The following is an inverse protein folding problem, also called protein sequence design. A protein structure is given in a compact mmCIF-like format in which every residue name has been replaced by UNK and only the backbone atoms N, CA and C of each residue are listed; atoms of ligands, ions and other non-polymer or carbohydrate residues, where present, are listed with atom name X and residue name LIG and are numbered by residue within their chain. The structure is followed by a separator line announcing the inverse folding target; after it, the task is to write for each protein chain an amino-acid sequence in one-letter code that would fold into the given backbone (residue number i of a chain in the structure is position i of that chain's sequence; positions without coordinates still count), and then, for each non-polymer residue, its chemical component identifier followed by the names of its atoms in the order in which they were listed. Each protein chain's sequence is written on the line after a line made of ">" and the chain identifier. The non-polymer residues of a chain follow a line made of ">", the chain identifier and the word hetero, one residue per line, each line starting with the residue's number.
data_IF_872408433862
#
_entry.id   IF_872408433862
#
_cell.length_a   1.000
_cell.length_b   1.000
_cell.length_c   1.000
_cell.angle_alpha   90.00
_cell.angle_beta   90.00
_cell.angle_gamma   90.00
#
_symmetry.space_group_name_H-M   'P 1'
#
loop_
_entity.id
_entity.type
_entity.pdbx_description
1 polymer ?
#
# COMPACT_ATOMS: atom_id res chain seq x y z
N UNK A 1 -10.95 12.43 -5.10
CA UNK A 1 -11.15 10.96 -5.70
C UNK A 1 -11.98 10.42 -6.62
N UNK A 2 -11.76 10.37 -7.40
CA UNK A 2 -12.53 9.62 -8.38
C UNK A 2 -13.38 8.42 -8.10
N UNK A 3 -14.55 7.95 -7.95
CA UNK A 3 -15.61 6.25 -7.79
C UNK A 3 -14.35 5.24 -7.80
N UNK A 4 -13.91 4.78 -6.63
CA UNK A 4 -13.18 3.28 -6.67
C UNK A 4 -13.98 2.26 -6.76
N UNK A 5 -13.59 1.77 -8.11
CA UNK A 5 -14.33 0.24 -8.31
C UNK A 5 -14.43 -0.48 -7.18
N UNK A 6 -15.21 -1.56 -7.22
CA UNK A 6 -15.77 -2.58 -6.06
C UNK A 6 -13.96 -3.90 -6.09
N UNK A 7 -13.44 -3.92 -7.32
CA UNK A 7 -12.13 -4.44 -7.71
C UNK A 7 -10.76 -3.68 -6.90
N UNK A 8 -11.03 -2.23 -6.88
CA UNK A 8 -9.76 -1.78 -6.57
C UNK A 8 -10.25 -1.89 -4.74
N UNK A 9 -11.27 -1.11 -4.37
CA UNK A 9 -11.91 -1.49 -2.86
C UNK A 9 -12.06 -2.74 -1.98
N UNK A 10 -12.22 -3.77 -3.04
CA UNK A 10 -11.89 -5.54 -2.16
C UNK A 10 -10.47 -5.30 -2.13
N UNK A 11 -9.33 -4.96 -3.21
CA UNK A 11 -8.15 -4.95 -2.69
C UNK A 11 -7.40 -3.94 -1.39
N UNK A 12 -8.18 -2.84 -1.55
CA UNK A 12 -7.87 -2.05 -0.44
C UNK A 12 -8.14 -2.64 0.93
N UNK A 13 -9.39 -3.29 0.78
CA UNK A 13 -9.30 -3.79 2.18
C UNK A 13 -8.48 -4.99 2.51
N UNK A 14 -8.48 -5.94 1.74
CA UNK A 14 -7.63 -7.00 2.13
C UNK A 14 -6.33 -6.64 2.01
N UNK A 15 -5.67 -5.32 1.67
CA UNK A 15 -4.55 -5.02 2.23
C UNK A 15 -4.71 -4.16 3.76
N UNK A 16 -5.34 -3.60 4.29
CA UNK A 16 -5.86 -3.14 5.47
C UNK A 16 -5.64 -4.82 5.80
N UNK A 17 -6.49 -5.40 6.30
CA UNK A 17 -6.50 -6.65 6.33
C UNK A 17 -5.19 -7.82 7.01
N UNK A 18 -4.37 -7.77 5.86
CA UNK A 18 -3.15 -8.07 6.19
C UNK A 18 -1.90 -7.29 6.57
N UNK A 19 -2.30 -5.74 6.79
CA UNK A 19 -1.51 -4.78 7.54
C UNK A 19 -1.42 -5.61 9.15
N UNK A 20 -2.95 -5.68 9.10
CA UNK A 20 -3.28 -6.45 10.75
C UNK A 20 -3.73 -5.37 11.59
N UNK A 21 -3.41 -3.83 11.21
CA UNK A 21 -3.94 -2.85 12.14
C UNK A 21 -5.40 -2.24 12.29
N UNK A 22 -5.74 -1.47 13.33
CA UNK A 22 -7.47 -1.52 13.38
C UNK A 22 -7.66 -0.56 12.20
N UNK A 23 -9.01 -0.70 11.62
CA UNK A 23 -9.26 0.38 10.50
C UNK A 23 -9.92 1.94 11.29
N UNK A 24 -10.14 3.04 11.51
CA UNK A 24 -10.66 3.33 11.42
C UNK A 24 -12.34 4.13 11.04
N UNK A 25 -13.47 3.31 11.61
CA UNK A 25 -14.84 3.54 10.73
C UNK A 25 -15.05 5.47 10.65
N UNK A 26 -14.73 5.87 11.47
CA UNK A 26 -15.02 7.29 12.05
C UNK A 26 -14.38 8.46 11.06
N UNK A 27 -13.19 7.93 10.13
CA UNK A 27 -12.49 8.79 9.76
C UNK A 27 -13.16 9.05 8.37
N UNK A 28 -14.33 8.54 7.75
CA UNK A 28 -15.13 9.06 6.71
C UNK A 28 -15.90 9.99 7.02
N UNK A 29 -16.82 9.92 8.03
CA UNK A 29 -17.40 11.24 8.84
C UNK A 29 -17.17 12.08 9.04
N UNK A 30 -15.85 12.22 9.32
CA UNK A 30 -14.99 13.21 9.91
C UNK A 30 -14.47 13.97 8.66
N UNK A 31 -14.09 13.57 7.29
CA UNK A 31 -13.19 14.23 6.34
C UNK A 31 -14.20 13.68 4.97
N UNK A 32 -15.13 14.55 4.45
CA UNK A 32 -15.54 14.61 2.92
C UNK A 32 -14.59 14.21 1.83
N UNK A 33 -13.06 14.66 2.08
CA UNK A 33 -12.17 14.12 1.55
C UNK A 33 -11.77 12.74 0.99
N UNK A 34 -11.97 12.25 2.35
CA UNK A 34 -11.66 10.96 2.43
C UNK A 34 -12.26 9.78 2.33
N UNK A 35 -13.50 9.84 1.30
CA UNK A 35 -14.43 9.35 0.38
C UNK A 35 -13.61 8.14 -0.56
N UNK A 36 -13.55 6.81 -0.12
CA UNK A 36 -12.97 6.03 -1.05
C UNK A 36 -11.40 5.32 -0.50
N UNK A 37 -11.21 6.19 0.93
CA UNK A 37 -9.99 5.45 1.28
C UNK A 37 -10.22 5.09 2.58
N UNK A 38 -9.43 4.15 3.22
CA UNK A 38 -9.28 3.37 4.69
C UNK A 38 -7.97 3.84 5.40
N UNK A 39 -8.66 4.12 6.78
CA UNK A 39 -8.07 4.70 7.76
C UNK A 39 -7.33 3.89 8.63
N UNK A 40 -6.09 3.67 9.20
CA UNK A 40 -5.69 3.02 10.14
C UNK A 40 -5.20 4.15 11.17
N UNK A 41 -5.72 5.03 12.18
CA UNK A 41 -5.24 5.55 13.22
C UNK A 41 -4.17 5.34 13.59
N UNK A 42 -3.84 4.19 14.20
CA UNK A 42 -3.34 3.78 15.34
C UNK A 42 -1.26 3.51 14.38
N UNK A 43 -2.01 3.04 13.17
CA UNK A 43 -0.51 2.62 11.98
C UNK A 43 -0.01 4.18 11.50
N UNK A 44 -0.31 5.24 11.79
CA UNK A 44 -0.44 6.80 11.45
C UNK A 44 -0.59 6.52 9.41
N UNK A 45 -1.58 5.57 8.88
CA UNK A 45 -1.37 5.15 7.67
C UNK A 45 -2.71 5.44 7.16
N UNK A 46 -3.02 5.84 5.60
CA UNK A 46 -4.29 6.02 4.70
C UNK A 46 -3.91 5.25 3.97
N UNK A 47 -4.82 4.44 3.10
CA UNK A 47 -4.70 3.64 1.93
C UNK A 47 -5.40 4.49 0.97
N UNK A 48 -4.97 4.61 -0.08
CA UNK A 48 -5.94 5.00 -1.00
C UNK A 48 -6.06 3.58 -2.18
N UNK A 49 -6.61 4.07 -3.31
CA UNK A 49 -7.01 3.03 -4.03
C UNK A 49 -7.22 3.62 -5.59
N UNK A 50 -6.49 2.90 -6.65
CA UNK A 50 -6.84 3.61 -7.95
C UNK A 50 -6.58 2.54 -9.07
N UNK A 51 -7.00 2.37 -10.35
CA UNK A 51 -6.67 1.23 -11.44
C UNK A 51 -6.29 3.10 -12.38
N UNK A 52 -5.68 4.31 -12.30
CA UNK A 52 -5.14 4.83 -12.86
C UNK A 52 -3.95 4.72 -12.92
N UNK A 53 -3.15 4.71 -14.59
CA UNK A 53 -1.38 4.87 -14.53
C UNK A 53 -0.92 6.21 -13.45
N UNK A 54 0.07 5.69 -13.63
CA UNK A 54 1.28 6.70 -12.78
C UNK A 54 1.38 7.82 -14.17
N UNK A 55 1.55 9.22 -13.86
CA UNK A 55 1.37 9.85 -12.39
C UNK A 55 0.38 9.97 -11.89
N UNK A 56 -1.22 10.03 -12.12
CA UNK A 56 -2.06 10.47 -12.22
C UNK A 56 -2.29 10.25 -10.22
N UNK A 57 -3.00 10.65 -9.77
CA UNK A 57 -3.19 10.84 -8.31
C UNK A 57 -2.13 11.02 -7.64
N UNK A 58 -0.96 11.85 -7.86
CA UNK A 58 0.32 12.24 -7.24
C UNK A 58 -0.16 13.60 -6.14
N UNK A 59 -0.72 14.04 -6.93
CA UNK A 59 -0.88 15.52 -6.29
C UNK A 59 -2.03 15.13 -4.99
N UNK A 60 -3.24 14.42 -5.21
CA UNK A 60 -4.37 14.04 -4.89
C UNK A 60 -3.47 13.36 -3.51
N UNK A 61 -2.62 12.47 -4.19
CA UNK A 61 -1.56 11.92 -2.80
C UNK A 61 -1.19 12.66 -1.34
N UNK A 62 -0.37 13.75 -2.33
CA UNK A 62 0.45 14.97 -1.64
C UNK A 62 -0.28 15.69 -0.23
N UNK A 63 -1.83 15.98 -1.22
CA UNK A 63 -3.05 16.52 -0.64
C UNK A 63 -3.92 16.08 0.73
N UNK A 64 -3.85 14.64 0.61
CA UNK A 64 -4.40 13.40 1.53
C UNK A 64 -3.63 13.52 2.92
N UNK A 65 -1.86 13.48 2.46
CA UNK A 65 -0.95 13.83 3.48
C UNK A 65 -0.57 14.95 4.22
N UNK A 66 -1.03 15.98 3.80
CA UNK A 66 -1.02 17.12 4.04
C UNK A 66 -2.64 17.19 5.37
N UNK A 67 -3.42 16.89 4.52
CA UNK A 67 -4.35 17.15 5.51
C UNK A 67 -4.97 16.33 6.61
N UNK A 68 -4.31 15.36 6.49
CA UNK A 68 -4.24 14.20 7.37
C UNK A 68 -3.58 13.97 8.22
N UNK A 69 -1.99 14.69 8.00
CA UNK A 69 -0.67 14.61 8.56
C UNK A 69 -0.16 13.02 8.63
N UNK A 70 -1.06 11.65 8.29
CA UNK A 70 -0.55 10.65 7.95
C UNK A 70 0.30 10.24 6.94
N UNK A 71 0.62 8.93 7.05
CA UNK A 71 1.69 8.26 5.76
C UNK A 71 0.43 7.74 4.37
N UNK A 72 0.84 7.95 3.45
CA UNK A 72 -0.24 7.24 2.35
C UNK A 72 0.43 6.15 1.85
N UNK A 73 -0.30 5.04 1.40
CA UNK A 73 0.18 3.97 0.55
C UNK A 73 -1.28 4.42 -0.61
N UNK A 74 -0.74 4.44 -1.97
CA UNK A 74 -1.44 4.43 -2.88
C UNK A 74 -1.70 3.28 -3.44
N UNK A 75 -2.71 1.91 -3.54
CA UNK A 75 -2.92 1.36 -4.08
C UNK A 75 -3.36 1.21 -5.53
N UNK A 76 -2.74 0.98 -6.47
CA UNK A 76 -2.68 0.67 -7.97
C UNK A 76 -2.80 -0.71 -8.52
N UNK A 77 -4.18 -0.82 -9.09
CA UNK A 77 -4.57 -1.96 -9.59
C UNK A 77 -4.52 -1.94 -11.14
N UNK A 78 -4.07 -2.91 -11.56
CA UNK A 78 -4.05 -2.72 -12.95
C UNK A 78 -4.44 -4.84 -13.53
N UNK A 79 -5.24 -5.11 -14.30
CA UNK A 79 -5.63 -6.37 -14.59
C UNK A 79 -4.67 -7.07 -15.26
N UNK A 80 -3.68 -6.63 -15.59
CA UNK A 80 -2.64 -7.51 -16.19
C UNK A 80 -1.38 -7.68 -16.02
N UNK A 81 -1.02 -6.54 -14.66
CA UNK A 81 0.12 -6.78 -13.84
C UNK A 81 -0.19 -6.83 -12.42
N UNK A 82 -0.92 -6.64 -11.96
CA UNK A 82 -1.53 -6.66 -11.05
C UNK A 82 -1.38 -5.79 -9.82
N UNK A 83 -1.01 -5.63 -8.78
CA UNK A 83 -1.13 -3.93 -7.62
C UNK A 83 0.58 -4.42 -7.85
N UNK A 84 0.35 -2.78 -7.68
CA UNK A 84 1.96 -2.13 -7.40
C UNK A 84 1.33 -0.85 -6.46
N UNK A 85 2.23 -0.24 -5.61
CA UNK A 85 2.55 0.63 -4.41
C UNK A 85 3.02 1.72 -4.39
N UNK A 86 2.52 3.32 -4.22
CA UNK A 86 3.53 4.31 -4.43
C UNK A 86 2.81 4.72 -2.90
N UNK A 87 3.81 5.13 -2.35
CA UNK A 87 3.69 5.24 -0.82
C UNK A 87 4.73 7.26 -0.31
N UNK A 88 3.96 7.28 0.43
CA UNK A 88 4.49 9.11 0.79
C UNK A 88 4.50 8.80 2.45
N UNK A 89 6.06 9.02 2.37
CA UNK A 89 6.32 8.70 3.68
C UNK A 89 5.85 9.88 4.73
N UNK A 90 6.11 9.92 5.94
CA UNK A 90 5.85 11.15 6.86
C UNK A 90 6.70 12.24 6.75
N UNK A 91 7.92 12.37 5.99
CA UNK A 91 8.66 12.84 5.81
C UNK A 91 8.50 14.11 4.67
N UNK A 92 7.61 13.05 3.60
CA UNK A 92 6.98 14.37 2.75
C UNK A 92 7.66 14.49 1.30
N UNK A 93 9.30 13.61 1.73
CA UNK A 93 10.02 13.91 1.15
C UNK A 93 10.22 13.55 -0.85
N UNK A 94 9.74 12.82 -0.98
CA UNK A 94 9.37 12.18 -2.54
C UNK A 94 8.44 11.38 -2.34
N UNK A 95 7.90 10.73 -3.30
CA UNK A 95 7.13 9.42 -3.77
C UNK A 95 7.77 8.63 -3.88
N UNK A 96 7.89 7.19 -3.00
CA UNK A 96 8.26 5.98 -3.38
C UNK A 96 7.45 5.46 -4.14
N UNK A 97 7.41 5.38 -5.75
CA UNK A 97 6.49 4.88 -6.69
C UNK A 97 7.53 3.27 -7.63
N UNK A 98 6.09 2.60 -7.38
CA UNK A 98 6.40 1.45 -8.30
C UNK A 98 6.66 0.58 -7.28
N UNK A 99 6.30 0.18 -5.83
CA UNK A 99 6.80 -0.31 -5.29
C UNK A 99 5.48 -1.98 -4.87
N UNK A 100 6.30 -3.11 -5.19
CA UNK A 100 5.30 -4.43 -5.09
C UNK A 100 5.19 -5.10 -3.74
N UNK A 101 4.07 -5.53 -3.38
CA UNK A 101 4.16 -6.19 -2.11
C UNK A 101 4.55 -7.92 -2.10
N UNK A 102 5.44 -8.11 -1.21
CA UNK A 102 5.99 -9.01 -1.13
C UNK A 102 5.64 -9.84 0.69
N UNK A 103 5.93 -11.34 0.59
CA UNK A 103 5.84 -11.85 2.21
C UNK A 103 6.43 -13.24 1.71
N UNK A 104 6.99 -13.62 2.57
CA UNK A 104 8.25 -14.43 2.50
C UNK A 104 7.39 -15.96 4.07
N UNK A 105 8.18 -16.63 4.13
CA UNK A 105 8.08 -17.44 5.00
C UNK A 105 7.85 -17.03 6.70
N UNK A 106 8.34 -15.73 7.44
CA UNK A 106 7.85 -15.11 8.29
C UNK A 106 6.92 -14.44 8.64
N UNK A 107 6.26 -14.56 7.20
CA UNK A 107 4.63 -14.11 7.35
C UNK A 107 3.92 -12.60 7.66
N UNK A 108 5.27 -11.70 7.23
CA UNK A 108 5.23 -10.36 7.68
C UNK A 108 4.53 -9.90 6.11
N UNK A 109 3.80 -9.04 5.87
CA UNK A 109 3.45 -7.79 4.24
C UNK A 109 4.85 -6.96 4.27
N UNK A 110 5.63 -6.95 3.52
CA UNK A 110 6.67 -6.33 2.91
C UNK A 110 6.09 -5.09 1.36
N UNK A 111 6.56 -3.97 1.36
CA UNK A 111 6.66 -3.12 0.15
C UNK A 111 8.21 -3.14 0.25
N UNK A 112 8.58 -3.70 -1.42
CA UNK A 112 9.71 -4.08 -1.87
C UNK A 112 9.62 -3.22 -3.32
N UNK A 113 11.10 -2.00 -3.48
CA UNK A 113 11.23 -1.59 -4.40
C UNK A 113 11.22 -2.45 -5.58
N UNK A 114 10.60 -2.26 -7.15
CA UNK A 114 10.15 -2.77 -7.77
C UNK A 114 11.77 -2.22 -9.11
N UNK A 115 12.16 -1.20 -9.21
CA UNK A 115 13.57 -1.28 -9.98
C UNK A 115 15.34 -1.24 -9.08
N UNK A 116 15.24 -2.16 -7.86
CA UNK A 116 16.49 -2.30 -6.93
C UNK A 116 16.32 -0.83 -5.91
N UNK A 117 15.82 0.30 -6.20
CA UNK A 117 15.95 1.62 -5.65
C UNK A 117 14.91 1.87 -4.51
N UNK A 118 15.68 2.44 -3.48
CA UNK A 118 14.56 2.51 -2.39
C UNK A 118 14.77 1.87 -1.14
N UNK A 119 13.84 2.08 0.02
CA UNK A 119 14.11 1.41 1.06
C UNK A 119 13.51 -0.03 0.81
N UNK A 120 13.73 -0.91 1.72
CA UNK A 120 12.11 -2.05 1.93
C UNK A 120 11.45 -1.55 3.25
N UNK A 121 9.79 -1.91 3.11
CA UNK A 121 8.89 -0.78 3.93
C UNK A 121 8.68 -2.27 4.44
N UNK A 122 8.76 -2.83 5.82
CA UNK A 122 7.63 -3.80 6.78
C UNK A 122 6.23 -2.94 7.27
N UNK A 123 5.50 -3.70 6.59
CA UNK A 123 4.33 -3.51 7.02
C UNK A 123 4.12 -3.79 8.57
N UNK A 124 3.26 -3.05 9.61
CA UNK A 124 3.17 -3.78 11.06
C UNK A 124 2.01 -2.99 11.08
N UNK A 125 1.02 -3.33 12.07
CA UNK A 125 0.26 -2.89 12.55
C UNK A 125 0.23 -2.38 13.65
N UNK A 126 1.65 -1.05 13.70
CA UNK A 126 1.80 0.00 14.29
C UNK A 126 2.27 0.93 13.02
N UNK A 127 2.51 0.74 11.94
CA UNK A 127 2.86 1.51 10.95
C UNK A 127 4.10 0.85 9.90
N UNK A 128 4.22 1.86 9.24
CA UNK A 128 5.50 1.47 8.92
C UNK A 128 6.90 1.33 8.65
N UNK A 129 7.78 0.35 9.06
CA UNK A 129 8.76 0.37 8.99
C UNK A 129 10.08 0.70 8.09
N UNK A 130 11.22 0.97 7.97
CA UNK A 130 12.13 1.65 6.74
C UNK A 130 13.19 0.68 7.07
N UNK A 131 13.34 -0.64 6.50
CA UNK A 131 14.70 -1.67 6.80
C UNK A 131 15.37 -1.11 5.60
N UNK A 132 17.31 -1.75 5.99
CA UNK A 132 17.93 -1.49 4.92
C UNK A 132 17.98 -2.72 4.81
N UNK A 133 18.07 -3.65 4.62
CA UNK A 133 18.11 -4.93 4.71
C UNK A 133 16.89 -5.53 3.54
N UNK A 134 17.12 -6.22 2.37
CA UNK A 134 16.10 -6.82 1.79
C UNK A 134 15.60 -8.19 2.91
N UNK A 135 13.95 -8.34 2.49
CA UNK A 135 13.53 -9.34 3.34
C UNK A 135 13.06 -10.92 2.83
N UNK A 136 14.38 -10.37 1.30
CA UNK A 136 14.64 -11.85 0.73
C UNK A 136 16.40 -12.11 0.58
N UNK A 137 16.58 -13.32 0.23
CA UNK A 137 18.01 -13.74 0.22
C UNK A 137 18.50 -13.71 -0.89
N UNK A 138 17.54 -13.94 -2.02
CA UNK A 138 18.30 -13.94 -3.55
C UNK A 138 16.71 -13.58 -4.42
N UNK A 139 17.09 -13.37 -5.75
CA UNK A 139 16.65 -12.92 -6.93
C UNK A 139 15.12 -14.13 -6.81
N UNK A 140 15.44 -15.13 -6.62
CA UNK A 140 14.08 -16.47 -6.80
C UNK A 140 13.45 -16.11 -5.92
N UNK A 141 13.89 -15.92 -4.48
CA UNK A 141 13.22 -15.71 -2.96
C UNK A 141 12.45 -14.57 -3.33
N UNK A 142 13.26 -13.71 -3.93
CA UNK A 142 12.14 -11.90 -4.56
C UNK A 142 11.26 -12.23 -5.19
N UNK A 143 11.16 -12.86 -6.42
CA UNK A 143 10.25 -13.40 -7.58
C UNK A 143 9.16 -14.01 -7.18
N UNK A 144 9.43 -15.47 -5.72
CA UNK A 144 8.46 -16.13 -5.39
C UNK A 144 7.34 -15.59 -3.94
N UNK A 145 8.17 -15.07 -3.38
CA UNK A 145 7.39 -13.81 -2.88
C UNK A 145 6.34 -12.83 -3.03
N UNK A 146 6.70 -12.09 -4.57
CA UNK A 146 6.16 -11.19 -4.98
C UNK A 146 4.61 -11.48 -5.07
N UNK A 147 3.62 -10.70 -4.43
CA UNK A 147 2.04 -10.93 -4.18
C UNK A 147 1.71 -10.31 -6.06
N UNK A 148 0.77 -10.70 -6.78
CA UNK A 148 0.54 -9.72 -7.88
C UNK A 148 -1.19 -9.59 -7.70
N UNK A 149 -2.30 -10.21 -6.81
CA UNK A 149 -3.43 -10.08 -6.56
C UNK A 149 -4.31 -9.86 -8.03
N UNK A 150 -4.05 -10.34 -9.26
CA UNK A 150 -4.72 -9.94 -10.52
C UNK A 150 -6.40 -10.56 -10.37
N UNK A 151 -6.36 -11.73 -9.92
CA UNK A 151 -7.72 -12.29 -9.80
C UNK A 151 -8.37 -11.99 -8.48
N UNK A 152 -7.88 -12.65 -7.61
CA UNK A 152 -8.05 -12.50 -5.95
C UNK A 152 -7.63 -11.20 -5.38
N UNK A 153 -8.23 -10.71 -4.61
CA UNK A 153 -7.60 -9.78 -3.19
C UNK A 153 -7.13 -10.31 -2.34
N UNK A 154 -5.97 -11.38 -2.62
CA UNK A 154 -5.33 -11.62 -1.49
C UNK A 154 -4.02 -11.47 -1.49
N UNK A 155 -3.40 -10.60 0.23
CA UNK A 155 -2.16 -10.46 0.14
C UNK A 155 -1.74 -11.54 1.27
N UNK A 156 -2.30 -12.58 1.45
CA UNK A 156 -1.73 -13.77 1.83
C UNK A 156 -0.50 -14.47 0.84
N UNK A 157 0.13 -15.39 1.17
CA UNK A 157 1.03 -16.12 -0.03
C UNK A 157 0.59 -17.16 -0.45
N UNK A 158 0.73 -17.22 -1.74
CA UNK A 158 -0.26 -18.09 -2.11
C UNK A 158 0.60 -19.99 -1.42
N UNK A 159 0.35 -20.55 -1.12
CA UNK A 159 0.66 -22.01 -0.74
C UNK A 159 0.51 -22.72 -2.32
#
# INVERSE_FOLDING_TARGET
>A
MPWTTQRVRSRMMALALAIGAEIDPESRERAGTLAGTITMSFAQLLIAGTSCPRPWLFPEMIQLARETGLEVVLLRFDVTRGVSFDILLQDRRHILCGYAPWRGAGGDLWFVPTLGKGPYLRALPTGLAREREAPFIDREDREAGIILTMEKPIFEAGF
#
